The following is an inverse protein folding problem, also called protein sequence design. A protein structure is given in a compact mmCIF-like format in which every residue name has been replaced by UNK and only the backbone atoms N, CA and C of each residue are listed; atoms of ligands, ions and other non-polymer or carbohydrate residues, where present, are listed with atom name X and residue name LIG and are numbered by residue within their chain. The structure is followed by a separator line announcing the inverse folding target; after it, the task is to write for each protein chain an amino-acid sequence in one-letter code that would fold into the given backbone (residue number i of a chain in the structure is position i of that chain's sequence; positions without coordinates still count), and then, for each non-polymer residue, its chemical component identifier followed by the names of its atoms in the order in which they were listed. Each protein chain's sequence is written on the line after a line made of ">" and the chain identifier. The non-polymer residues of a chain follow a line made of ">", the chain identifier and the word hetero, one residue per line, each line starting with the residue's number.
data_IF_383583365425
#
_entry.id   IF_383583365425
#
_cell.length_a   1.000
_cell.length_b   1.000
_cell.length_c   1.000
_cell.angle_alpha   90.00
_cell.angle_beta   90.00
_cell.angle_gamma   90.00
#
_symmetry.space_group_name_H-M   'P 1'
#
loop_
_entity.id
_entity.type
_entity.pdbx_description
1 polymer ?
#
# COMPACT_ATOMS: atom_id res chain seq x y z
N UNK A 1 -1.11 -3.13 -23.48
CA UNK A 1 -1.46 -4.67 -22.11
C UNK A 1 -0.13 -5.07 -22.35
N UNK A 2 0.19 -4.60 -20.93
CA UNK A 2 1.82 -5.14 -20.51
C UNK A 2 2.30 -6.50 -19.96
N UNK A 3 1.99 -7.19 -21.00
CA UNK A 3 2.01 -9.02 -20.19
C UNK A 3 2.91 -8.94 -18.83
N UNK A 4 2.37 -9.88 -17.71
CA UNK A 4 3.20 -10.17 -16.44
C UNK A 4 4.38 -10.77 -16.79
N UNK A 5 4.99 -11.34 -17.23
CA UNK A 5 6.23 -12.11 -17.75
C UNK A 5 7.38 -11.28 -17.98
N UNK A 6 7.34 -9.69 -17.66
CA UNK A 6 8.28 -9.02 -18.24
C UNK A 6 9.01 -7.95 -16.86
N UNK A 7 8.23 -8.10 -15.28
CA UNK A 7 8.60 -7.45 -14.27
C UNK A 7 9.18 -8.05 -13.05
N UNK A 8 10.40 -7.62 -12.87
CA UNK A 8 11.05 -7.93 -11.75
C UNK A 8 10.66 -7.67 -10.58
N UNK A 9 11.01 -7.90 -9.54
CA UNK A 9 11.00 -7.66 -7.84
C UNK A 9 10.17 -5.99 -7.97
N UNK A 10 9.43 -5.05 -7.29
CA UNK A 10 9.91 -3.87 -6.92
C UNK A 10 9.27 -3.21 -8.29
N UNK A 11 8.85 -3.60 -9.53
CA UNK A 11 8.75 -2.98 -10.97
C UNK A 11 7.12 -2.74 -10.78
N UNK A 12 6.22 -3.77 -9.93
CA UNK A 12 5.05 -3.34 -10.00
C UNK A 12 4.40 -3.85 -8.72
N UNK A 13 3.89 -2.63 -8.49
CA UNK A 13 3.35 -2.57 -6.89
C UNK A 13 2.20 -2.30 -6.76
N UNK A 14 0.99 -2.30 -5.97
CA UNK A 14 0.01 -2.43 -5.79
C UNK A 14 -0.21 -1.89 -4.32
N UNK A 15 -1.20 -0.29 -3.97
CA UNK A 15 -0.74 0.31 -2.29
C UNK A 15 -2.62 0.00 -1.88
N UNK A 16 -3.00 0.30 -1.39
CA UNK A 16 -4.19 0.80 -0.55
C UNK A 16 -4.11 1.21 0.99
N UNK A 17 -5.28 1.76 1.16
CA UNK A 17 -4.97 2.17 2.91
C UNK A 17 -6.15 1.66 3.48
N UNK A 18 -5.61 0.65 4.53
CA UNK A 18 -6.46 0.31 5.81
C UNK A 18 -6.79 1.15 6.74
N UNK A 19 -7.89 1.47 6.81
CA UNK A 19 -8.32 2.86 8.03
C UNK A 19 -9.60 2.70 9.24
N UNK A 20 -9.19 3.83 9.51
CA UNK A 20 -10.19 3.08 11.30
C UNK A 20 -9.66 2.23 11.89
N UNK A 21 -8.67 1.76 12.02
CA UNK A 21 -7.86 0.94 13.16
C UNK A 21 -7.82 1.90 15.00
N UNK A 22 -8.14 1.20 16.01
CA UNK A 22 -7.74 1.84 17.13
C UNK A 22 -6.57 2.59 17.25
N UNK A 23 -6.50 3.83 17.67
CA UNK A 23 -5.53 4.65 18.30
C UNK A 23 -4.56 3.82 18.80
N UNK A 24 -2.80 3.95 18.29
CA UNK A 24 -2.10 3.19 18.54
C UNK A 24 -1.53 4.24 19.76
N UNK A 25 -0.49 4.06 20.50
CA UNK A 25 0.40 5.04 21.36
C UNK A 25 1.09 5.91 20.76
N UNK A 26 1.72 5.62 19.77
CA UNK A 26 2.53 6.67 18.86
C UNK A 26 0.79 7.15 17.81
N UNK A 27 0.20 7.16 17.97
CA UNK A 27 -1.00 7.86 17.32
C UNK A 27 -1.62 7.89 15.95
N UNK A 28 -1.43 6.41 15.99
CA UNK A 28 -1.80 6.01 14.04
C UNK A 28 -2.97 5.02 14.20
N UNK A 29 -3.55 5.44 12.99
CA UNK A 29 -5.18 5.20 12.62
C UNK A 29 -4.85 4.41 11.29
N UNK A 30 -4.26 4.52 10.80
CA UNK A 30 -4.14 3.75 9.16
C UNK A 30 -2.84 3.44 8.83
N UNK A 31 -2.89 1.81 7.76
CA UNK A 31 -1.62 1.80 7.61
C UNK A 31 -2.03 1.70 5.46
N UNK A 32 -1.04 2.44 5.52
CA UNK A 32 -0.75 1.83 3.87
C UNK A 32 -0.11 0.78 3.31
N UNK A 33 -0.72 0.10 2.91
CA UNK A 33 -0.38 -1.39 2.78
C UNK A 33 0.79 -1.13 1.36
N UNK A 34 1.54 -1.75 0.81
CA UNK A 34 2.58 -2.04 -0.45
C UNK A 34 2.25 -3.35 -0.33
N UNK A 35 1.83 -4.24 -1.68
CA UNK A 35 1.87 -5.37 -2.23
C UNK A 35 3.10 -5.57 -3.81
N UNK A 36 4.00 -5.82 -3.83
CA UNK A 36 4.54 -6.05 -4.88
C UNK A 36 4.03 -7.45 -5.90
N UNK A 37 3.65 -6.99 -6.55
CA UNK A 37 2.82 -8.45 -7.41
C UNK A 37 3.60 -9.49 -8.48
N UNK A 38 5.70 -8.95 -8.16
CA UNK A 38 6.51 -10.29 -8.21
C UNK A 38 6.31 -11.45 -7.00
N UNK A 39 6.92 -10.37 -6.13
CA UNK A 39 7.67 -11.38 -4.78
C UNK A 39 6.45 -11.87 -4.01
N UNK A 40 5.22 -11.09 -4.00
CA UNK A 40 4.48 -10.70 -3.28
C UNK A 40 4.59 -10.58 -1.75
N UNK A 41 5.52 -9.67 -1.60
CA UNK A 41 6.36 -9.10 -0.57
C UNK A 41 5.07 -7.96 -0.32
N UNK A 42 4.91 -8.16 1.27
CA UNK A 42 3.93 -6.87 1.90
C UNK A 42 4.84 -6.04 2.82
N UNK A 43 4.33 -4.95 2.83
CA UNK A 43 4.81 -4.09 3.70
C UNK A 43 3.89 -3.26 3.89
N UNK A 44 3.53 -2.77 5.53
CA UNK A 44 2.31 -2.11 6.10
C UNK A 44 2.65 -0.80 6.58
N UNK A 45 2.79 -0.09 6.11
CA UNK A 45 3.54 1.33 6.83
C UNK A 45 2.45 2.03 7.86
N UNK A 46 2.06 2.17 9.15
CA UNK A 46 1.62 2.85 9.78
C UNK A 46 1.17 4.41 9.84
N UNK A 47 0.49 5.27 9.75
CA UNK A 47 -0.15 6.22 9.33
C UNK A 47 -0.85 6.91 9.95
N UNK A 48 -0.96 8.11 10.99
CA UNK A 48 -1.38 8.98 11.60
C UNK A 48 -2.69 9.58 10.48
N UNK A 49 -2.56 10.38 9.72
CA UNK A 49 -3.81 10.18 8.47
C UNK A 49 -3.64 10.10 7.24
N UNK A 50 -3.98 10.44 5.82
CA UNK A 50 -4.47 9.62 5.60
C UNK A 50 -4.02 10.85 4.05
N UNK A 51 -3.44 12.65 4.54
CA UNK A 51 -2.97 13.31 3.87
C UNK A 51 -2.22 12.72 2.65
N UNK A 52 -2.12 13.42 1.46
CA UNK A 52 -1.78 13.22 0.45
C UNK A 52 -0.03 13.38 1.17
N UNK A 53 0.44 14.74 1.53
CA UNK A 53 2.10 14.80 2.08
C UNK A 53 2.17 13.77 3.15
N UNK A 54 1.59 13.38 3.88
CA UNK A 54 1.61 11.33 4.65
C UNK A 54 2.03 10.43 3.94
N UNK A 55 1.26 10.67 2.95
CA UNK A 55 1.50 8.81 2.03
C UNK A 55 2.59 9.19 1.12
N UNK A 56 2.57 10.79 0.10
CA UNK A 56 3.89 10.70 -0.27
C UNK A 56 5.20 10.69 0.39
N UNK A 57 5.43 10.90 1.90
CA UNK A 57 6.50 10.86 2.37
C UNK A 57 6.97 9.39 3.10
N UNK A 58 6.08 8.58 3.27
CA UNK A 58 6.04 7.00 3.49
C UNK A 58 6.31 6.25 2.28
N UNK A 59 5.89 6.63 0.91
CA UNK A 59 6.23 6.18 -0.64
C UNK A 59 7.47 6.83 -0.55
N UNK A 60 8.11 7.75 -0.49
CA UNK A 60 9.18 8.07 -0.46
C UNK A 60 10.54 7.03 -0.03
N UNK A 61 10.22 7.00 1.37
CA UNK A 61 10.90 6.42 2.32
C UNK A 61 10.92 5.09 1.67
N UNK A 62 9.73 4.27 1.20
CA UNK A 62 9.88 2.83 0.74
C UNK A 62 10.57 3.02 -0.45
N UNK A 63 10.83 3.91 -1.82
CA UNK A 63 11.29 4.01 -2.18
C UNK A 63 12.93 4.12 -2.64
N UNK A 64 13.03 4.59 -1.46
CA UNK A 64 14.75 5.07 -0.58
C UNK A 64 15.67 3.59 -0.48
N UNK A 65 14.41 2.48 -0.13
CA UNK A 65 14.66 1.41 0.38
C UNK A 65 14.76 0.08 -0.99
N UNK A 66 13.62 0.25 -1.63
CA UNK A 66 13.21 -0.98 -2.66
C UNK A 66 13.78 -0.56 -4.18
N UNK A 67 13.74 0.97 -4.15
CA UNK A 67 13.61 1.72 -5.35
C UNK A 67 12.57 1.93 -6.07
N UNK A 68 12.36 2.81 -6.83
CA UNK A 68 11.36 3.46 -7.83
C UNK A 68 10.51 2.74 -8.54
N UNK A 69 9.41 2.26 -8.66
CA UNK A 69 8.22 1.33 -9.29
C UNK A 69 8.32 1.90 -10.84
N UNK A 70 7.98 1.05 -11.41
CA UNK A 70 7.89 1.04 -12.81
C UNK A 70 6.07 1.96 -12.89
N UNK A 71 5.76 1.00 -12.21
CA UNK A 71 3.61 1.02 -11.88
C UNK A 71 3.35 0.75 -10.64
N UNK A 72 2.44 1.58 -10.40
CA UNK A 72 1.92 1.31 -8.91
C UNK A 72 0.83 1.37 -9.82
N UNK A 73 -0.70 0.34 -9.05
CA UNK A 73 -1.88 -0.04 -8.74
C UNK A 73 -2.53 0.56 -7.64
N UNK A 74 -3.84 1.29 -8.00
CA UNK A 74 -4.45 1.96 -6.65
C UNK A 74 -5.87 1.65 -6.99
N UNK A 75 -6.38 1.08 -6.09
CA UNK A 75 -7.52 0.71 -5.85
C UNK A 75 -8.65 2.21 -6.32
N UNK A 76 -9.73 2.35 -7.16
CA UNK A 76 -10.85 3.18 -7.03
C UNK A 76 -11.20 4.21 -6.26
N UNK A 77 -11.44 3.36 -5.24
CA UNK A 77 -12.31 3.85 -3.88
C UNK A 77 -11.48 4.76 -2.81
N UNK A 78 -10.29 4.83 -3.46
CA UNK A 78 -9.21 5.42 -2.17
C UNK A 78 -8.79 6.49 -2.33
N UNK A 79 -8.64 7.11 -0.95
CA UNK A 79 -7.63 8.30 -0.85
C UNK A 79 -6.66 8.59 -1.70
N UNK A 80 -6.21 8.28 -2.51
CA UNK A 80 -5.28 8.30 -3.54
C UNK A 80 -5.38 8.79 -4.54
N UNK A 81 -6.22 9.68 -4.54
CA UNK A 81 -6.71 10.72 -5.77
C UNK A 81 -6.90 12.42 -5.21
N UNK A 82 -5.38 12.63 -5.12
CA UNK A 82 -5.56 13.82 -5.08
C UNK A 82 -3.90 14.07 -6.12
N UNK A 83 -4.42 15.72 -6.63
CA UNK A 83 -3.65 16.20 -7.42
C UNK A 83 -1.96 16.22 -7.39
N UNK A 84 -1.56 15.92 -6.03
CA UNK A 84 -0.47 15.80 -5.49
C UNK A 84 -0.03 14.39 -5.87
N UNK A 85 -0.49 13.79 -5.40
CA UNK A 85 0.12 12.54 -5.27
C UNK A 85 0.77 11.90 -7.32
N UNK A 86 -0.94 12.20 -7.74
CA UNK A 86 -0.54 12.35 -9.41
C UNK A 86 0.41 12.70 -9.58
N UNK A 87 0.35 14.01 -9.25
CA UNK A 87 1.78 14.68 -9.97
C UNK A 87 2.98 14.02 -9.35
N UNK A 88 3.36 13.85 -7.80
CA UNK A 88 4.37 12.55 -7.44
C UNK A 88 4.63 11.49 -8.28
N UNK A 89 3.42 10.95 -8.90
CA UNK A 89 4.09 9.36 -9.54
C UNK A 89 4.43 10.22 -10.93
N UNK A 90 3.93 11.15 -11.44
CA UNK A 90 4.71 11.96 -12.60
C UNK A 90 6.13 12.08 -13.01
N UNK A 91 6.61 13.16 -11.85
CA UNK A 91 7.61 13.21 -11.59
C UNK A 91 8.60 12.32 -11.48
N UNK A 92 7.93 11.22 -10.85
CA UNK A 92 9.31 9.81 -10.60
C UNK A 92 9.02 9.02 -11.99
N UNK A 93 8.59 9.79 -13.40
CA UNK A 93 7.88 8.76 -14.27
C UNK A 93 7.01 7.10 -13.79
N UNK A 94 6.50 7.25 -12.52
CA UNK A 94 5.55 6.00 -12.87
C UNK A 94 4.23 6.14 -13.44
N UNK A 95 4.29 4.97 -13.93
CA UNK A 95 2.70 4.50 -14.58
C UNK A 95 1.65 4.41 -13.58
N UNK A 96 0.76 5.29 -13.09
CA UNK A 96 -0.34 5.31 -11.90
C UNK A 96 -1.54 4.66 -13.02
N UNK A 97 -1.72 3.29 -12.11
CA UNK A 97 -2.61 2.45 -13.00
C UNK A 97 -3.57 2.71 -11.97
N UNK A 98 -5.28 2.80 -12.57
CA UNK A 98 -6.47 2.58 -11.51
C UNK A 98 -6.84 1.59 -11.63
N UNK A 99 -7.80 1.10 -10.50
CA UNK A 99 -8.09 -0.11 -11.27
C UNK A 99 -9.52 -0.19 -11.74
N UNK A 100 -10.10 -0.26 -13.23
CA UNK A 100 -11.31 -1.08 -13.68
C UNK A 100 -11.56 -2.08 -13.32
N UNK A 101 -12.20 -2.55 -12.05
CA UNK A 101 -12.94 -3.74 -12.16
C UNK A 101 -11.60 -4.90 -12.47
N UNK A 102 -10.91 -5.39 -11.20
CA UNK A 102 -10.49 -6.61 -10.92
C UNK A 102 -10.24 -7.67 -11.87
N UNK A 103 -8.69 -7.22 -12.09
CA UNK A 103 -7.75 -8.64 -12.61
C UNK A 103 -7.89 -9.98 -12.00
N UNK A 104 -8.90 -11.16 -12.22
CA UNK A 104 -9.16 -12.06 -11.71
C UNK A 104 -8.06 -12.83 -10.86
N UNK A 105 -6.71 -12.88 -12.13
CA UNK A 105 -5.83 -14.20 -11.86
C UNK A 105 -4.85 -13.21 -10.59
N UNK A 106 -4.58 -12.37 -10.10
CA UNK A 106 -4.22 -12.02 -8.89
C UNK A 106 -4.48 -11.19 -7.75
N UNK A 107 -5.82 -11.09 -8.13
CA UNK A 107 -6.62 -10.53 -6.84
C UNK A 107 -6.98 -11.95 -6.02
N UNK A 108 -6.97 -13.18 -6.46
CA UNK A 108 -7.38 -14.30 -4.89
C UNK A 108 -6.28 -14.25 -4.10
N UNK A 109 -5.06 -14.31 -4.29
CA UNK A 109 -3.90 -13.90 -3.67
C UNK A 109 -3.38 -12.55 -3.15
N UNK A 110 -3.90 -11.43 -3.81
CA UNK A 110 -3.70 -10.24 -2.92
C UNK A 110 -4.73 -9.92 -1.81
N UNK A 111 -5.72 -10.12 -2.35
CA UNK A 111 -7.17 -10.22 -0.88
C UNK A 111 -6.84 -11.22 -0.09
N UNK A 112 -6.23 -12.44 -0.44
CA UNK A 112 -5.60 -13.18 0.61
C UNK A 112 -4.99 -12.40 1.77
N UNK A 113 -3.69 -11.77 1.05
CA UNK A 113 -2.70 -11.20 1.85
C UNK A 113 -3.30 -9.93 2.75
N UNK A 114 -4.33 -9.09 1.84
CA UNK A 114 -5.10 -8.33 2.51
C UNK A 114 -6.03 -8.47 3.82
N UNK A 115 -6.29 -9.93 3.57
CA UNK A 115 -7.37 -10.48 4.49
C UNK A 115 -6.72 -10.95 5.93
N UNK A 116 -5.35 -11.61 5.51
CA UNK A 116 -4.62 -12.22 6.67
C UNK A 116 -4.13 -10.97 7.42
N UNK A 117 -3.68 -9.73 6.76
CA UNK A 117 -3.16 -8.75 7.36
C UNK A 117 -4.06 -8.08 8.53
N UNK A 118 -5.71 -7.58 7.89
CA UNK A 118 -6.53 -7.64 8.53
C UNK A 118 -7.03 -8.26 9.68
N UNK A 119 -6.98 -10.19 9.49
CA UNK A 119 -6.89 -10.86 10.35
C UNK A 119 -6.23 -10.91 11.61
N UNK A 120 -4.80 -10.74 11.52
CA UNK A 120 -3.58 -10.17 11.67
C UNK A 120 -3.68 -8.97 13.01
N UNK A 121 -4.25 -7.67 12.44
CA UNK A 121 -4.20 -6.91 13.24
C UNK A 121 -5.51 -6.91 14.10
N UNK A 122 -6.74 -7.66 13.45
CA UNK A 122 -7.78 -7.79 14.92
C UNK A 122 -7.45 -8.45 15.82
N UNK A 123 -6.51 -9.66 15.31
CA UNK A 123 -6.19 -10.60 16.34
C UNK A 123 -4.96 -9.82 17.48
N UNK A 124 -4.27 -9.28 17.44
CA UNK A 124 -3.30 -8.35 17.74
C UNK A 124 -4.15 -6.99 18.47
N UNK A 125 -5.29 -6.76 18.20
CA UNK A 125 -5.88 -5.56 18.73
C UNK A 125 -6.78 -5.94 20.18
N UNK A 126 -6.12 -7.16 20.52
CA UNK A 126 -6.80 -7.18 22.18
C UNK A 126 -5.83 -6.84 23.14
N UNK A 127 -5.43 -6.14 22.84
CA UNK A 127 -3.93 -4.95 23.31
C UNK A 127 -4.01 -3.95 22.71
N UNK A 128 -5.22 -3.19 22.42
CA UNK A 128 -5.76 -2.24 21.66
C UNK A 128 -4.46 -0.96 21.07
N UNK A 129 -2.87 -0.89 21.52
CA UNK A 129 -2.33 0.06 21.48
C UNK A 129 -1.27 0.10 21.42
N UNK A 130 -0.48 -1.32 20.92
CA UNK A 130 1.06 -1.92 20.29
C UNK A 130 1.04 -1.81 18.82
N UNK A 131 -0.31 -2.12 18.44
CA UNK A 131 -0.17 -2.93 17.03
C UNK A 131 0.62 -2.31 15.73
N UNK A 132 1.13 -0.85 16.11
CA UNK A 132 1.96 0.10 15.08
C UNK A 132 3.71 -0.21 15.57
N UNK A 133 3.74 -0.69 16.72
CA UNK A 133 5.40 -1.11 16.69
C UNK A 133 5.38 -2.50 16.75
N UNK A 134 4.12 -3.30 16.11
CA UNK A 134 4.26 -4.69 15.80
C UNK A 134 4.27 -5.06 13.74
N UNK A 135 4.53 -3.80 13.30
CA UNK A 135 4.03 -4.15 11.71
C UNK A 135 5.96 -4.26 11.44
N UNK A 136 5.92 -4.73 10.33
CA UNK A 136 7.22 -5.05 10.55
C UNK A 136 7.71 -4.04 8.37
#
# INVERSE_FOLDING_TARGET
>A
MISKSHLAPGQFIAIDIVGKLPRSYDGKFFILTIIDHYSRFLEAIPLPNITSSTIIKALNQYFARFGIPKIILTDNGTNLRSNEIDSFFSELQIEHRKTSIYFPQSNGTCERSHRSLKESIAALSEQVYEWSDRLL
#
